data_IF_725522432448
#
_entry.id   IF_725522432448
#
_cell.length_a   1.000
_cell.length_b   1.000
_cell.length_c   1.000
_cell.angle_alpha   90.00
_cell.angle_beta   90.00
_cell.angle_gamma   90.00
#
_symmetry.space_group_name_H-M   'P 1'
#
loop_
_entity.id
_entity.type
_entity.pdbx_description
1 polymer ?
#
# COMPACT_ATOMS: atom_id res chain seq x y z
N UNK A 1 49.59 -10.95 52.09
CA UNK A 1 49.69 -9.56 52.24
C UNK A 1 49.36 -8.66 51.42
N UNK A 2 47.63 -8.25 51.95
CA UNK A 2 47.08 -7.68 52.74
C UNK A 2 47.34 -5.93 52.30
N UNK A 3 46.31 -5.27 51.78
CA UNK A 3 45.36 -4.04 52.29
C UNK A 3 46.89 -3.08 51.14
N UNK A 4 46.26 -1.96 50.25
CA UNK A 4 45.05 -0.85 50.79
C UNK A 4 44.44 -0.20 49.35
N UNK A 5 43.24 -0.37 49.51
CA UNK A 5 42.46 0.22 48.81
C UNK A 5 42.38 1.92 48.88
N UNK A 6 42.93 2.52 47.74
CA UNK A 6 42.78 4.24 48.39
C UNK A 6 41.39 4.59 47.38
N UNK A 7 40.33 4.87 48.09
CA UNK A 7 38.99 5.81 47.94
C UNK A 7 39.89 7.01 47.21
N UNK A 8 39.18 7.26 45.99
CA UNK A 8 39.39 8.96 45.45
C UNK A 8 38.17 9.69 45.54
N UNK A 9 37.78 11.21 46.09
CA UNK A 9 36.61 11.65 46.57
C UNK A 9 35.68 11.74 45.33
N UNK A 10 34.40 11.88 45.06
CA UNK A 10 33.13 12.05 44.76
C UNK A 10 33.35 13.66 44.07
N UNK A 11 34.21 14.51 43.47
CA UNK A 11 33.77 15.36 43.56
C UNK A 11 32.29 15.97 42.70
N UNK A 12 31.39 16.70 43.38
CA UNK A 12 30.38 17.13 43.12
C UNK A 12 30.53 18.52 42.07
N UNK A 13 29.91 18.19 40.99
CA UNK A 13 30.09 19.13 39.91
C UNK A 13 28.80 19.13 39.18
N UNK A 14 27.86 20.39 40.11
CA UNK A 14 26.82 21.01 39.63
C UNK A 14 27.06 21.26 38.14
N UNK A 15 26.42 20.87 37.07
CA UNK A 15 26.43 21.32 35.78
C UNK A 15 25.02 21.48 35.48
N UNK A 16 24.61 22.93 35.41
CA UNK A 16 23.21 23.16 35.04
C UNK A 16 22.44 22.11 33.78
N UNK A 17 21.42 21.94 34.64
CA UNK A 17 20.08 21.48 34.13
C UNK A 17 19.77 22.47 33.14
N UNK A 18 20.06 22.93 32.07
CA UNK A 18 19.86 23.31 30.76
C UNK A 18 18.27 22.33 30.46
N UNK A 19 17.11 22.96 31.42
CA UNK A 19 15.86 22.42 30.53
C UNK A 19 15.55 23.08 29.17
N UNK A 20 16.31 22.02 28.56
CA UNK A 20 16.10 22.63 27.16
C UNK A 20 14.57 21.96 26.54
N UNK A 21 13.90 23.12 26.55
CA UNK A 21 12.73 23.14 26.05
C UNK A 21 12.09 21.94 25.72
N UNK A 22 11.19 20.96 26.51
CA UNK A 22 9.85 20.11 26.53
C UNK A 22 9.14 20.84 25.18
N UNK A 23 9.77 20.77 23.79
CA UNK A 23 8.46 20.99 22.36
C UNK A 23 7.45 20.28 23.06
N UNK A 24 6.63 21.16 23.41
CA UNK A 24 5.49 20.28 23.43
C UNK A 24 4.77 20.96 21.91
N UNK A 25 5.08 19.88 20.82
CA UNK A 25 4.20 19.73 19.91
C UNK A 25 3.01 18.58 19.95
N UNK A 26 1.59 19.16 20.82
CA UNK A 26 0.74 18.35 20.56
C UNK A 26 -0.34 18.66 19.22
N UNK A 27 0.09 18.32 18.30
CA UNK A 27 -0.28 18.99 16.79
C UNK A 27 -0.04 18.50 16.08
N UNK A 28 0.52 17.07 15.76
CA UNK A 28 0.74 16.22 14.56
C UNK A 28 0.94 14.93 15.00
N UNK A 29 -0.49 14.15 15.65
CA UNK A 29 -0.76 12.72 16.04
C UNK A 29 -1.13 12.37 14.50
N UNK A 30 -0.10 11.64 13.66
CA UNK A 30 -0.72 10.90 12.25
C UNK A 30 -2.03 10.54 12.39
N UNK A 31 -2.66 10.89 11.64
CA UNK A 31 -4.39 10.33 11.57
C UNK A 31 -4.05 8.53 11.40
N UNK A 32 -4.29 8.29 12.32
CA UNK A 32 -4.19 6.33 12.42
C UNK A 32 -4.33 5.90 11.35
N UNK A 33 -3.60 5.45 10.53
CA UNK A 33 -3.85 4.65 9.60
C UNK A 33 -5.00 3.45 9.51
N UNK A 34 -6.01 4.21 8.77
CA UNK A 34 -6.94 3.30 8.79
C UNK A 34 -6.62 2.25 8.33
N UNK A 35 -5.83 1.06 8.81
CA UNK A 35 -5.62 -0.43 8.57
C UNK A 35 -6.79 -1.31 8.28
N UNK A 36 -7.38 -2.24 7.67
CA UNK A 36 -8.03 -3.32 8.09
C UNK A 36 -7.58 -4.90 7.34
N UNK A 37 -7.93 -5.75 7.90
CA UNK A 37 -8.00 -6.86 7.38
C UNK A 37 -9.22 -7.05 5.98
N UNK A 38 -9.02 -7.49 4.79
CA UNK A 38 -10.39 -7.37 3.80
C UNK A 38 -11.23 -8.35 4.20
N UNK A 39 -12.55 -7.68 4.73
CA UNK A 39 -13.61 -8.30 5.29
C UNK A 39 -13.89 -9.28 3.45
N UNK A 40 -14.83 -10.31 4.01
CA UNK A 40 -15.63 -11.57 3.29
C UNK A 40 -16.17 -10.73 2.15
N UNK A 41 -17.25 -10.03 2.43
CA UNK A 41 -17.66 -9.30 1.68
C UNK A 41 -17.21 -8.58 0.41
N UNK A 42 -15.82 -7.65 0.27
CA UNK A 42 -15.11 -7.23 -0.12
C UNK A 42 -14.89 -8.35 -1.19
N UNK A 43 -14.33 -9.71 -0.96
CA UNK A 43 -13.99 -10.63 -1.72
C UNK A 43 -15.03 -10.53 -2.25
N UNK A 44 -16.30 -11.01 -2.20
CA UNK A 44 -17.51 -11.65 -2.47
C UNK A 44 -17.93 -10.67 -3.77
N UNK A 45 -18.11 -9.48 -3.30
CA UNK A 45 -18.67 -8.44 -4.20
C UNK A 45 -17.36 -8.31 -5.54
N UNK A 46 -15.77 -8.48 -5.49
CA UNK A 46 -15.06 -8.46 -6.52
C UNK A 46 -14.33 -9.92 -6.46
N UNK A 47 -14.82 -10.62 -7.16
CA UNK A 47 -14.05 -12.03 -6.99
C UNK A 47 -12.32 -11.85 -7.92
N UNK A 48 -12.32 -10.81 -8.41
CA UNK A 48 -10.96 -10.75 -9.27
C UNK A 48 -10.01 -10.26 -7.82
N UNK A 49 -9.79 -9.48 -7.20
CA UNK A 49 -9.44 -9.58 -5.64
C UNK A 49 -9.54 -10.93 -4.60
N UNK A 50 -10.83 -11.71 -4.85
CA UNK A 50 -10.99 -12.98 -4.12
C UNK A 50 -9.67 -14.08 -4.64
N UNK A 51 -9.88 -14.10 -5.77
CA UNK A 51 -8.42 -14.74 -6.63
C UNK A 51 -7.06 -14.37 -6.23
N UNK A 52 -7.17 -12.95 -6.31
CA UNK A 52 -5.63 -11.84 -6.04
C UNK A 52 -5.50 -12.92 -4.59
N UNK A 53 -6.04 -12.82 -3.70
CA UNK A 53 -6.00 -12.90 -1.96
C UNK A 53 -6.00 -14.22 -1.90
N UNK A 54 -6.50 -15.08 -2.64
CA UNK A 54 -6.25 -16.91 -2.71
C UNK A 54 -4.74 -17.14 -2.83
N UNK A 55 -4.29 -16.75 -3.93
CA UNK A 55 -3.20 -16.51 -4.25
C UNK A 55 -2.04 -16.42 -3.36
N UNK A 56 -1.92 -14.91 -2.51
CA UNK A 56 -1.12 -14.71 -1.42
C UNK A 56 -1.57 -15.33 -0.83
N UNK A 57 -2.46 -16.06 -0.22
CA UNK A 57 -2.88 -17.13 1.07
C UNK A 57 -2.20 -18.60 0.65
N UNK A 58 -1.56 -19.23 -0.77
CA UNK A 58 -1.28 -20.18 -1.13
C UNK A 58 0.06 -20.10 -1.28
N UNK A 59 0.77 -18.60 -1.36
CA UNK A 59 1.93 -18.47 -0.80
C UNK A 59 2.51 -18.03 0.29
N UNK A 60 1.77 -18.47 1.35
CA UNK A 60 2.19 -18.31 3.06
C UNK A 60 1.13 -17.27 3.41
N UNK A 61 0.57 -16.92 3.32
CA UNK A 61 0.41 -15.25 3.64
C UNK A 61 1.06 -14.18 4.27
N UNK A 62 2.21 -13.92 3.87
CA UNK A 62 2.92 -13.26 4.35
C UNK A 62 3.56 -12.36 3.14
N UNK A 63 4.03 -10.94 3.23
CA UNK A 63 4.86 -10.12 2.30
C UNK A 63 6.04 -10.70 2.17
N UNK A 64 6.73 -11.19 0.78
CA UNK A 64 7.99 -12.09 0.16
C UNK A 64 7.97 -11.20 -0.59
N UNK A 65 9.34 -10.43 -0.30
CA UNK A 65 9.48 -9.55 -1.94
C UNK A 65 9.80 -10.39 -3.13
N UNK A 66 9.69 -9.92 -4.31
CA UNK A 66 10.11 -11.73 -5.25
C UNK A 66 8.66 -11.95 -5.40
N UNK A 67 8.36 -12.56 -4.42
CA UNK A 67 7.42 -13.86 -4.45
C UNK A 67 5.96 -13.55 -4.41
N UNK A 68 5.57 -12.60 -3.27
CA UNK A 68 4.44 -12.68 -2.41
C UNK A 68 4.13 -11.15 -2.08
N UNK A 69 4.40 -9.72 -2.95
CA UNK A 69 4.88 -8.74 -2.96
C UNK A 69 3.79 -7.97 -3.55
N UNK A 70 3.68 -6.61 -3.56
CA UNK A 70 2.37 -6.05 -4.35
C UNK A 70 2.01 -5.79 -5.47
N UNK A 71 3.27 -6.19 -5.76
CA UNK A 71 3.14 -6.00 -7.61
C UNK A 71 2.82 -7.32 -7.98
N UNK A 72 3.14 -8.71 -7.45
CA UNK A 72 2.36 -9.99 -7.36
C UNK A 72 1.00 -9.69 -7.36
N UNK A 73 0.67 -9.31 -5.92
CA UNK A 73 -0.71 -9.10 -5.69
C UNK A 73 -1.85 -8.15 -6.84
N UNK A 74 -0.81 -7.95 -7.51
CA UNK A 74 -1.78 -7.00 -8.61
C UNK A 74 -1.39 -8.04 -9.82
N UNK A 75 -0.66 -8.07 -10.28
CA UNK A 75 -0.04 -9.13 -11.13
C UNK A 75 -1.58 -10.37 -11.11
N UNK A 76 -1.82 -11.04 -9.91
CA UNK A 76 -2.76 -11.79 -9.55
C UNK A 76 -4.08 -11.39 -9.97
N UNK A 77 -4.66 -10.10 -9.58
CA UNK A 77 -5.36 -9.54 -10.11
C UNK A 77 -6.03 -8.90 -11.46
N UNK A 78 -4.83 -8.69 -12.27
CA UNK A 78 -5.26 -8.37 -13.17
C UNK A 78 -5.05 -10.17 -14.17
N UNK A 79 -4.28 -11.19 -14.12
CA UNK A 79 -4.84 -12.24 -14.10
C UNK A 79 -6.60 -12.40 -14.33
N UNK A 80 -6.65 -12.42 -13.23
CA UNK A 80 -8.19 -12.81 -12.94
C UNK A 80 -9.22 -11.93 -13.93
N UNK A 81 -8.76 -10.98 -14.18
CA UNK A 81 -9.78 -9.95 -15.29
C UNK A 81 -9.65 -11.06 -16.76
N UNK A 82 -9.19 -12.28 -16.61
CA UNK A 82 -9.29 -12.79 -17.89
C UNK A 82 -8.11 -12.28 -18.91
N UNK A 83 -6.92 -11.56 -18.43
CA UNK A 83 -6.38 -10.50 -19.03
C UNK A 83 -4.52 -11.41 -18.85
N UNK A 84 -4.11 -11.96 -20.20
CA UNK A 84 -2.38 -12.53 -19.81
C UNK A 84 -1.70 -11.44 -19.31
N UNK A 85 -0.41 -11.98 -18.27
CA UNK A 85 0.29 -11.22 -17.80
C UNK A 85 1.69 -11.68 -18.55
N UNK A 86 2.40 -11.06 -19.27
CA UNK A 86 3.36 -12.05 -20.43
C UNK A 86 4.83 -12.51 -19.47
N UNK A 87 4.77 -11.25 -17.84
CA UNK A 87 6.26 -11.80 -17.14
C UNK A 87 5.67 -11.11 -16.03
N UNK A 88 7.04 -11.68 -14.59
CA UNK A 88 6.55 -10.79 -13.66
C UNK A 88 6.82 -9.12 -13.45
N UNK A 89 5.56 -8.91 -13.14
CA UNK A 89 5.83 -7.10 -13.64
C UNK A 89 6.42 -6.55 -12.26
N UNK A 90 7.06 -5.54 -12.12
CA UNK A 90 7.53 -4.88 -10.93
C UNK A 90 7.03 -3.77 -10.78
N UNK A 91 6.82 -2.50 -9.91
CA UNK A 91 6.06 -1.30 -9.99
C UNK A 91 6.28 -0.13 -11.00
N UNK A 92 7.84 -0.91 -11.56
CA UNK A 92 8.50 0.29 -12.95
C UNK A 92 7.25 -0.43 -14.11
N UNK A 93 7.24 -1.77 -13.78
CA UNK A 93 6.64 -2.26 -15.52
C UNK A 93 5.12 -2.21 -15.55
N UNK A 94 4.49 -1.56 -14.14
CA UNK A 94 2.84 -1.57 -13.64
C UNK A 94 2.73 -0.10 -14.18
N UNK A 95 3.76 1.09 -13.98
CA UNK A 95 3.90 2.49 -14.17
C UNK A 95 4.14 2.88 -15.82
N UNK A 96 4.15 1.81 -16.87
CA UNK A 96 4.16 1.86 -18.03
C UNK A 96 2.62 1.87 -18.72
N UNK A 97 2.31 2.82 -18.91
CA UNK A 97 1.42 2.59 -19.88
C UNK A 97 1.09 1.99 -21.62
N UNK A 98 2.39 1.72 -22.15
CA UNK A 98 2.44 0.81 -22.95
C UNK A 98 1.69 -1.05 -22.13
N UNK A 99 2.58 -1.11 -21.20
CA UNK A 99 2.79 -2.26 -20.54
C UNK A 99 0.77 -2.68 -20.18
N UNK A 100 0.47 -1.73 -19.18
CA UNK A 100 -0.83 -2.02 -18.73
C UNK A 100 -1.93 -1.67 -19.77
N UNK A 101 -1.64 -0.80 -21.14
CA UNK A 101 -2.72 -1.00 -21.93
C UNK A 101 -2.55 -2.58 -22.58
N UNK A 102 -1.74 -3.16 -22.62
CA UNK A 102 -1.11 -4.57 -23.15
C UNK A 102 -1.73 -5.74 -22.65
N UNK A 103 -1.83 -5.14 -21.21
CA UNK A 103 -2.28 -6.32 -20.27
C UNK A 103 -4.35 -5.73 -20.21
N UNK A 104 -4.49 -4.93 -20.59
CA UNK A 104 -6.21 -4.62 -20.90
C UNK A 104 -6.52 -3.12 -19.83
N UNK A 105 -5.43 -2.81 -19.73
CA UNK A 105 -6.03 -1.02 -18.38
C UNK A 105 -5.08 0.15 -19.25
N UNK A 106 -6.20 1.09 -19.38
CA UNK A 106 -6.00 2.20 -19.49
C UNK A 106 -5.90 3.60 -18.64
N UNK A 107 -4.57 4.35 -18.91
CA UNK A 107 -4.00 5.35 -17.80
C UNK A 107 -5.48 6.58 -18.10
N UNK A 108 -5.34 6.93 -16.34
CA UNK A 108 -6.99 7.42 -15.95
C UNK A 108 -6.44 9.07 -14.99
N UNK A 109 -7.21 9.76 -14.72
CA UNK A 109 -6.87 10.56 -14.46
C UNK A 109 -8.40 10.69 -12.88
N UNK A 110 -9.25 10.18 -13.05
CA UNK A 110 -10.26 10.19 -11.85
C UNK A 110 -9.78 8.85 -11.33
N UNK A 111 -10.27 8.33 -9.87
CA UNK A 111 -9.98 7.34 -9.07
C UNK A 111 -11.35 6.84 -9.19
N UNK A 112 -11.66 5.12 -9.33
CA UNK A 112 -12.80 4.65 -9.29
C UNK A 112 -12.88 3.07 -8.92
N UNK A 113 -13.60 2.32 -8.45
CA UNK A 113 -13.64 0.76 -7.70
C UNK A 113 -13.10 0.29 -9.05
N UNK A 114 -12.42 -0.74 -8.63
CA UNK A 114 -11.89 -1.50 -9.51
C UNK A 114 -10.07 -0.95 -10.40
N UNK A 115 -9.77 0.16 -9.90
CA UNK A 115 -8.51 1.18 -10.43
C UNK A 115 -7.91 0.18 -9.95
N UNK A 116 -6.63 0.61 -10.94
CA UNK A 116 -5.13 0.06 -10.22
C UNK A 116 -4.33 1.43 -9.90
N UNK A 117 -4.03 1.58 -8.40
CA UNK A 117 -3.07 2.87 -8.29
C UNK A 117 -1.85 2.63 -8.23
N UNK A 118 -0.63 2.55 -8.93
CA UNK A 118 0.65 2.81 -9.00
C UNK A 118 1.31 3.98 -8.57
N UNK A 119 2.36 4.08 -7.51
CA UNK A 119 3.19 5.32 -7.17
C UNK A 119 4.67 4.69 -7.06
N UNK A 120 5.45 5.39 -7.84
CA UNK A 120 6.80 5.52 -8.15
C UNK A 120 7.48 6.48 -7.18
N UNK A 121 8.50 6.82 -6.04
CA UNK A 121 9.63 7.77 -5.41
C UNK A 121 10.67 7.13 -5.18
N UNK A 122 11.57 8.60 -5.12
CA UNK A 122 13.17 8.23 -4.90
C UNK A 122 13.15 8.08 -3.19
N UNK A 123 14.13 7.27 -3.04
CA UNK A 123 14.33 7.21 -1.28
C UNK A 123 15.34 8.37 -0.69
N UNK A 124 15.75 8.12 0.69
CA UNK A 124 16.72 8.93 0.94
C UNK A 124 18.15 8.81 0.15
N UNK A 125 18.66 7.53 -0.74
CA UNK A 125 19.45 7.15 -1.24
C UNK A 125 19.22 7.32 -2.65
N UNK A 126 18.45 8.24 -2.77
CA UNK A 126 17.86 8.20 -4.43
C UNK A 126 17.78 6.85 -5.01
N UNK A 127 17.23 6.15 -4.15
CA UNK A 127 16.88 4.58 -5.25
C UNK A 127 15.29 4.81 -5.83
N UNK A 128 14.97 4.38 -6.67
CA UNK A 128 13.30 4.51 -6.98
C UNK A 128 12.65 3.22 -6.42
N UNK A 129 11.94 3.39 -5.55
CA UNK A 129 11.27 3.26 -5.28
C UNK A 129 9.63 2.80 -5.14
N UNK A 130 9.30 1.76 -5.16
CA UNK A 130 7.30 1.99 -5.76
C UNK A 130 5.96 1.18 -4.47
N UNK A 131 5.06 1.02 -4.93
CA UNK A 131 4.39 0.34 -4.16
C UNK A 131 2.54 0.38 -5.39
N UNK A 132 1.96 -0.31 -5.18
CA UNK A 132 1.09 -0.68 -5.99
C UNK A 132 -0.77 -1.29 -5.37
N UNK A 133 -1.50 -0.82 -5.62
CA UNK A 133 -2.47 -1.49 -4.84
C UNK A 133 -3.95 -1.30 -5.68
N UNK A 134 -4.99 -2.02 -5.83
CA UNK A 134 -6.73 -2.05 -6.26
C UNK A 134 -7.46 -1.60 -5.41
N UNK A 135 -8.35 -0.40 -5.89
CA UNK A 135 -9.50 -0.06 -5.90
C UNK A 135 -10.66 -0.77 -5.42
N UNK A 136 -11.04 -0.34 -4.08
CA UNK A 136 -12.15 -1.54 -3.78
C UNK A 136 -13.10 0.13 -3.38
N UNK A 137 -14.48 -0.35 -2.89
CA UNK A 137 -15.20 -0.20 -2.40
C UNK A 137 -15.92 -0.74 -1.34
N UNK A 138 -16.20 -0.38 -0.16
CA UNK A 138 -16.23 -1.06 1.26
C UNK A 138 -16.61 0.38 2.10
N UNK A 139 -18.28 -0.06 3.01
CA UNK A 139 -18.30 1.06 3.71
C UNK A 139 -18.56 2.32 3.50
N UNK A 140 -19.62 2.48 2.16
CA UNK A 140 -19.65 3.78 1.69
C UNK A 140 -18.49 4.59 0.83
N UNK A 141 -17.31 3.99 1.27
CA UNK A 141 -16.25 4.65 0.82
C UNK A 141 -15.29 4.43 0.01
N UNK A 142 -14.48 4.44 -0.46
CA UNK A 142 -13.02 4.00 -1.47
C UNK A 142 -12.10 3.82 -0.35
N UNK A 143 -11.20 2.81 -0.48
CA UNK A 143 -10.90 1.97 -0.05
C UNK A 143 -9.39 1.20 -0.99
N UNK A 144 -8.15 1.22 -0.67
CA UNK A 144 -6.94 0.37 -1.52
C UNK A 144 -6.53 -1.22 -0.69
N UNK A 145 -6.99 -1.62 -1.73
CA UNK A 145 -6.44 -3.37 -1.40
C UNK A 145 -4.93 -3.70 -2.47
N UNK A 146 -3.99 -3.80 -0.79
CA UNK A 146 -2.00 -3.93 -1.41
C UNK A 146 -1.67 -4.99 -0.26
N UNK A 147 -0.96 -5.48 -1.04
CA UNK A 147 -0.08 -6.11 0.21
C UNK A 147 1.34 -5.19 0.49
N UNK A 148 1.74 -5.27 1.23
CA UNK A 148 2.68 -4.18 2.38
C UNK A 148 3.44 -4.54 3.04
N UNK A 149 4.80 -4.79 2.80
CA UNK A 149 5.78 -5.05 3.95
C UNK A 149 5.76 -4.46 5.48
N UNK A 150 5.10 -3.09 5.46
CA UNK A 150 5.13 -2.37 6.79
C UNK A 150 3.53 -2.90 7.41
N UNK A 151 2.62 -4.13 6.61
CA UNK A 151 1.52 -4.58 7.45
C UNK A 151 1.89 -6.01 7.48
N UNK A 152 3.01 -6.74 7.22
CA UNK A 152 3.50 -8.09 7.34
C UNK A 152 2.42 -8.83 6.28
N UNK A 153 1.78 -8.27 4.81
CA UNK A 153 0.89 -8.89 4.55
C UNK A 153 -0.47 -7.95 3.69
N UNK A 154 -0.99 -8.76 3.19
CA UNK A 154 -2.42 -7.99 2.15
C UNK A 154 -3.42 -7.42 3.13
N UNK A 155 -3.99 -6.36 3.02
CA UNK A 155 -4.60 -5.31 3.84
C UNK A 155 -4.97 -4.33 3.15
N UNK A 156 -5.91 -3.89 3.54
CA UNK A 156 -6.99 -2.57 3.07
C UNK A 156 -6.98 -1.18 3.85
N UNK A 157 -6.13 -0.60 3.06
CA UNK A 157 -6.25 0.62 3.71
C UNK A 157 -7.25 2.00 2.82
N UNK A 158 -7.49 2.97 3.72
CA UNK A 158 -7.82 4.00 3.43
C UNK A 158 -7.55 5.01 2.27
N UNK A 159 -8.32 5.04 1.15
CA UNK A 159 -7.84 6.07 0.03
C UNK A 159 -7.24 7.16 -0.11
N UNK A 160 -7.94 8.03 0.97
CA UNK A 160 -7.38 9.35 1.24
C UNK A 160 -6.13 8.97 1.86
N UNK A 161 -5.99 8.64 2.49
CA UNK A 161 -4.46 8.29 3.89
C UNK A 161 -3.80 7.57 2.60
N UNK A 162 -3.92 6.77 1.95
CA UNK A 162 -3.18 5.96 0.90
C UNK A 162 -2.61 7.14 -0.22
N UNK A 163 -3.27 8.17 -0.90
CA UNK A 163 -2.92 8.97 -1.64
C UNK A 163 -2.33 10.52 -0.81
N UNK A 164 -1.95 10.51 0.66
CA UNK A 164 -1.84 11.51 1.26
C UNK A 164 -0.16 11.04 1.73
N UNK A 165 -0.47 10.02 1.90
CA UNK A 165 1.43 8.98 2.26
C UNK A 165 1.81 9.20 1.44
N UNK A 166 1.82 8.83 -0.10
CA UNK A 166 1.40 9.03 -1.64
C UNK A 166 2.30 10.48 -1.41
N UNK A 167 1.39 11.43 -1.50
CA UNK A 167 1.71 12.95 -1.77
C UNK A 167 2.90 13.63 -0.77
N UNK A 168 3.27 12.69 0.43
CA UNK A 168 4.06 12.95 1.46
C UNK A 168 5.72 12.78 0.88
N UNK A 169 5.80 11.01 0.49
CA UNK A 169 6.83 10.56 0.26
C UNK A 169 6.93 11.11 -1.10
N UNK A 170 5.92 11.84 -1.99
CA UNK A 170 6.29 12.79 -3.36
C UNK A 170 6.62 13.66 -3.05
N UNK A 171 7.15 14.64 -2.37
CA UNK A 171 7.32 16.17 -2.05
C UNK A 171 8.31 16.78 -2.87
N UNK A 172 9.38 15.54 -2.94
CA UNK A 172 10.69 16.30 -3.28
C UNK A 172 11.05 15.58 -4.63
N UNK A 173 10.42 14.72 -5.09
CA UNK A 173 11.26 14.51 -6.65
C UNK A 173 10.99 14.02 -7.77
N UNK A 174 9.76 14.87 -8.41
CA UNK A 174 9.66 14.33 -10.10
C UNK A 174 9.00 12.72 -10.38
N UNK A 175 7.96 12.78 -8.93
CA UNK A 175 7.47 11.68 -8.67
C UNK A 175 6.10 10.91 -9.33
N UNK A 176 5.67 9.91 -9.85
CA UNK A 176 4.88 9.62 -10.35
C UNK A 176 3.88 8.75 -10.19
N UNK A 177 2.67 9.23 -10.13
CA UNK A 177 1.01 8.37 -9.82
C UNK A 177 0.42 8.07 -11.05
N UNK A 178 0.05 7.22 -11.11
CA UNK A 178 -0.88 6.68 -12.41
C UNK A 178 -1.84 5.79 -11.90
N UNK A 179 -3.29 5.64 -12.15
CA UNK A 179 -4.14 5.30 -12.30
C UNK A 179 -4.60 4.02 -13.62
N UNK A 180 -5.28 3.51 -13.50
CA UNK A 180 -5.04 2.78 -14.71
C UNK A 180 -6.58 1.95 -14.49
N UNK A 181 -7.48 1.85 -15.41
CA UNK A 181 -8.61 1.79 -15.24
C UNK A 181 -9.01 0.14 -16.37
N UNK A 182 -9.28 -1.13 -16.62
CA UNK A 182 -9.54 -1.78 -16.59
C UNK A 182 -10.47 -1.71 -18.09
N UNK A 183 -10.71 -1.66 -19.53
CA UNK A 183 -10.97 -1.66 -20.68
C UNK A 183 -12.39 -1.62 -20.47
N UNK A 184 -12.70 -3.48 -19.47
CA UNK A 184 -14.28 -3.73 -19.62
C UNK A 184 -14.99 -2.85 -18.13
N UNK A 185 -14.63 -1.75 -17.73
CA UNK A 185 -15.27 -1.24 -16.71
C UNK A 185 -16.68 -1.23 -17.14
N UNK A 186 -17.20 -0.88 -17.87
CA UNK A 186 -18.36 -0.09 -17.50
C UNK A 186 -19.43 -1.71 -17.21
N UNK A 187 -18.95 -2.95 -18.44
CA UNK A 187 -20.06 -4.07 -18.02
C UNK A 187 -19.38 -4.36 -16.69
N UNK A 188 -17.93 -4.63 -16.54
CA UNK A 188 -17.50 -4.89 -14.90
C UNK A 188 -18.12 -4.06 -13.74
N UNK A 189 -18.43 -3.03 -14.00
CA UNK A 189 -18.95 -1.92 -13.15
C UNK A 189 -20.72 -1.84 -12.62
N UNK A 190 -21.37 -2.81 -13.83
CA UNK A 190 -22.60 -3.04 -13.84
C UNK A 190 -23.08 -4.34 -13.09
N UNK A 191 -22.36 -4.96 -13.09
CA UNK A 191 -22.29 -6.63 -12.51
C UNK A 191 -22.03 -6.37 -10.78
N UNK A 192 -20.83 -5.39 -10.42
CA UNK A 192 -20.15 -5.08 -9.71
C UNK A 192 -21.28 -4.29 -8.57
N UNK A 193 -22.46 -3.40 -9.05
CA UNK A 193 -23.38 -3.22 -8.56
C UNK A 193 -24.70 -3.83 -8.28
N UNK A 194 -24.57 -4.60 -9.08
CA UNK A 194 -25.56 -5.80 -8.78
C UNK A 194 -25.03 -6.85 -8.10
N UNK A 195 -23.79 -7.57 -7.51
CA UNK A 195 -23.38 -8.00 -6.59
C UNK A 195 -23.43 -7.67 -5.07
N UNK A 196 -23.33 -5.79 -4.78
CA UNK A 196 -23.23 -4.83 -4.39
C UNK A 196 -24.73 -4.94 -3.38
N UNK A 197 -25.80 -4.92 -4.44
CA UNK A 197 -26.96 -4.38 -3.94
C UNK A 197 -28.10 -5.60 -3.55
N UNK A 198 -27.34 -6.42 -4.49
CA UNK A 198 -28.11 -7.93 -4.02
C UNK A 198 -27.27 -9.36 -3.86
N UNK A 199 -26.91 -9.22 -2.55
CA UNK A 199 -25.69 -9.62 -1.84
C UNK A 199 -26.14 -11.64 -1.66
N UNK A 200 -27.37 -12.04 -1.74
CA UNK A 200 -27.78 -13.34 -2.09
C UNK A 200 -26.88 -14.05 -3.26
N UNK A 201 -26.61 -13.16 -4.36
CA UNK A 201 -26.42 -13.29 -5.62
C UNK A 201 -24.69 -13.72 -5.99
#
# INVERSE_FOLDING_TARGET
MSRRVKAIAITTGLIGATVGAVLLYPALFPKVLLVKKIPAEVLRRQPEIQVAYRQYQSKGNEYIWGTNDCSILVMDYILATGNPVPFRPTTETLMSDKFMREVGFNPEKTIKTGDILVYRYKNHDNEWRGHTGVVVWHDNRQWVVHNAASHEGVVMEDLEQFQALTARLTKSNKNQQKIFRRNDWNSWYAEFVNRRDNPAN
#
